data_IF_722610085978
#
_entry.id   IF_722610085978
#
_cell.length_a   1.000
_cell.length_b   1.000
_cell.length_c   1.000
_cell.angle_alpha   90.00
_cell.angle_beta   90.00
_cell.angle_gamma   90.00
#
_symmetry.space_group_name_H-M   'P 1'
#
loop_
_entity.id
_entity.type
_entity.pdbx_description
1 polymer ?
#
# COMPACT_ATOMS: atom_id res chain seq x y z
N UNK A 1 -6.99 -18.75 35.31
CA UNK A 1 -7.00 -18.58 33.87
C UNK A 1 -7.16 -17.20 33.54
N UNK A 2 -6.26 -15.98 33.24
CA UNK A 2 -6.41 -14.50 33.21
C UNK A 2 -7.21 -14.58 31.56
N UNK A 3 -8.47 -14.33 31.50
CA UNK A 3 -9.10 -13.86 30.84
C UNK A 3 -8.50 -13.05 29.80
N UNK A 4 -7.59 -13.14 28.94
CA UNK A 4 -6.89 -11.91 28.25
C UNK A 4 -8.41 -11.36 27.00
N UNK A 5 -8.53 -10.42 27.28
CA UNK A 5 -9.28 -9.45 26.32
C UNK A 5 -8.97 -9.46 24.93
N UNK A 6 -9.72 -10.26 23.84
CA UNK A 6 -9.13 -10.19 22.74
C UNK A 6 -10.00 -9.00 21.80
N UNK A 7 -8.58 -8.06 21.09
CA UNK A 7 -9.45 -7.35 20.87
C UNK A 7 -9.29 -7.85 18.79
N UNK A 8 -10.46 -7.14 18.10
CA UNK A 8 -10.03 -7.63 16.64
C UNK A 8 -10.94 -6.22 15.63
N UNK A 9 -10.31 -6.12 14.63
CA UNK A 9 -10.56 -4.68 14.02
C UNK A 9 -10.68 -4.98 12.08
N UNK A 10 -11.83 -4.33 11.48
CA UNK A 10 -11.55 -4.90 10.31
C UNK A 10 -10.86 -3.12 9.37
N UNK A 11 -11.23 -3.42 8.40
CA UNK A 11 -9.79 -2.35 7.66
C UNK A 11 -10.77 -2.39 6.07
N UNK A 12 -10.70 -1.22 5.26
CA UNK A 12 -11.34 -1.28 3.92
C UNK A 12 -10.07 -0.83 3.53
N UNK A 13 -9.45 -1.65 2.45
CA UNK A 13 -7.78 -1.37 1.98
C UNK A 13 -7.68 -0.47 0.83
N UNK A 14 -7.79 0.82 0.42
CA UNK A 14 -8.44 1.62 -0.58
C UNK A 14 -7.47 1.87 -1.52
N UNK A 15 -7.39 2.17 -2.61
CA UNK A 15 -6.50 2.52 -3.57
C UNK A 15 -5.21 3.35 -3.26
N UNK A 16 -4.41 3.58 -3.50
CA UNK A 16 -3.23 4.38 -3.44
C UNK A 16 -2.53 4.06 -1.55
N UNK A 17 -3.37 2.81 -1.02
CA UNK A 17 -2.79 2.20 0.25
C UNK A 17 -2.45 2.74 1.89
N UNK A 18 -4.11 3.47 1.78
CA UNK A 18 -4.77 3.95 2.34
C UNK A 18 -5.83 3.08 3.28
N UNK A 19 -5.85 2.67 4.96
CA UNK A 19 -6.04 1.60 5.36
C UNK A 19 -7.13 2.32 6.23
N UNK A 20 -8.83 1.99 6.18
CA UNK A 20 -9.71 3.00 6.41
C UNK A 20 -9.95 1.67 7.80
N UNK A 21 -9.95 2.02 9.20
CA UNK A 21 -11.26 1.54 10.35
C UNK A 21 -12.40 1.22 9.57
N UNK A 22 -13.37 0.07 9.64
CA UNK A 22 -14.85 0.01 9.07
C UNK A 22 -15.54 -0.55 10.30
N UNK A 23 -17.27 -0.47 9.98
CA UNK A 23 -18.13 -1.15 11.31
C UNK A 23 -17.66 -2.94 10.72
N UNK A 24 -17.44 -3.66 12.11
CA UNK A 24 -17.66 -4.89 11.95
C UNK A 24 -18.62 -5.50 10.91
N UNK A 25 -18.89 -6.04 9.87
CA UNK A 25 -20.06 -6.36 9.07
C UNK A 25 -19.73 -6.87 8.34
N UNK A 26 -20.22 -8.40 7.77
CA UNK A 26 -20.20 -9.24 6.68
C UNK A 26 -20.64 -8.25 5.51
N UNK A 27 -21.41 -7.47 5.46
CA UNK A 27 -21.69 -6.81 3.98
C UNK A 27 -20.38 -5.67 3.81
N UNK A 28 -19.57 -6.07 4.60
CA UNK A 28 -18.17 -5.06 4.03
C UNK A 28 -17.59 -5.58 2.88
N UNK A 29 -17.64 -6.90 3.34
CA UNK A 29 -17.28 -8.13 1.81
C UNK A 29 -17.68 -7.76 0.56
N UNK A 30 -17.32 -6.94 -0.46
CA UNK A 30 -17.83 -6.85 -1.55
C UNK A 30 -16.68 -6.96 -3.16
N UNK A 31 -17.74 -7.10 -3.85
CA UNK A 31 -16.55 -7.88 -4.91
C UNK A 31 -15.45 -7.10 -5.37
N UNK A 32 -16.01 -5.41 -5.39
CA UNK A 32 -14.66 -4.56 -5.41
C UNK A 32 -13.93 -3.96 -4.29
N UNK A 33 -13.98 -4.32 -3.28
CA UNK A 33 -13.21 -4.12 -2.01
C UNK A 33 -12.08 -5.32 -1.65
N UNK A 34 -11.38 -4.80 -0.84
CA UNK A 34 -9.89 -5.43 -0.26
C UNK A 34 -10.13 -5.07 1.10
N UNK A 35 -10.69 -6.16 1.83
CA UNK A 35 -10.89 -5.99 3.51
C UNK A 35 -9.74 -6.43 4.51
N UNK A 36 -9.54 -6.05 5.08
CA UNK A 36 -8.03 -6.46 6.31
C UNK A 36 -8.97 -7.07 7.30
N UNK A 37 -8.68 -7.88 8.26
CA UNK A 37 -8.98 -8.48 9.30
C UNK A 37 -7.89 -8.50 10.38
N UNK A 38 -7.94 -7.54 11.32
CA UNK A 38 -6.79 -8.16 12.12
C UNK A 38 -7.65 -8.75 13.50
N UNK A 39 -7.15 -10.57 14.09
CA UNK A 39 -8.05 -11.15 15.17
C UNK A 39 -6.58 -11.44 16.16
N UNK A 40 -6.52 -10.85 17.01
CA UNK A 40 -5.95 -11.10 17.98
C UNK A 40 -6.36 -12.20 19.08
N UNK A 41 -6.94 -12.81 18.66
CA UNK A 41 -7.20 -14.32 19.49
C UNK A 41 -6.89 -15.26 18.66
N UNK A 42 -6.64 -14.98 17.30
CA UNK A 42 -5.99 -16.43 16.43
C UNK A 42 -4.22 -15.81 15.81
N UNK A 43 -4.30 -14.47 16.38
CA UNK A 43 -3.14 -14.38 16.00
C UNK A 43 -2.66 -14.23 14.59
N UNK A 44 -3.73 -13.88 13.96
CA UNK A 44 -3.52 -13.96 12.20
C UNK A 44 -4.90 -12.33 11.62
N UNK A 45 -3.76 -12.13 10.94
CA UNK A 45 -4.10 -10.81 10.15
C UNK A 45 -4.79 -12.03 8.75
N UNK A 46 -6.26 -11.59 8.25
CA UNK A 46 -7.32 -11.87 7.15
C UNK A 46 -6.81 -11.14 6.31
N UNK A 47 -6.59 -11.60 5.36
CA UNK A 47 -6.34 -10.53 4.11
C UNK A 47 -7.51 -10.63 3.09
N UNK A 48 -8.69 -10.45 2.55
CA UNK A 48 -9.76 -10.40 1.99
C UNK A 48 -9.92 -9.85 0.64
N UNK A 49 -9.49 -10.64 -0.81
CA UNK A 49 -9.37 -9.76 -2.03
C UNK A 49 -10.72 -10.51 -2.61
N UNK A 50 -11.50 -8.82 -3.22
CA UNK A 50 -12.74 -9.36 -3.78
C UNK A 50 -12.48 -9.71 -5.45
N UNK A 51 -13.71 -10.01 -6.17
CA UNK A 51 -13.45 -10.54 -7.18
C UNK A 51 -12.95 -9.77 -8.66
N UNK A 52 -13.51 -8.09 -8.32
CA UNK A 52 -12.85 -7.24 -9.27
C UNK A 52 -11.63 -6.49 -8.69
N UNK A 53 -10.88 -7.06 -7.98
CA UNK A 53 -10.16 -6.81 -7.64
C UNK A 53 -8.68 -6.85 -8.39
N UNK A 54 -7.97 -5.73 -9.05
CA UNK A 54 -7.01 -5.67 -9.82
C UNK A 54 -5.60 -6.27 -9.24
N UNK A 55 -4.83 -6.77 -9.97
CA UNK A 55 -3.35 -7.24 -9.79
C UNK A 55 -2.80 -6.09 -8.21
N UNK A 56 -2.26 -4.54 -8.91
CA UNK A 56 -2.10 -3.48 -7.96
C UNK A 56 -2.69 -3.46 -6.81
N UNK A 57 -4.04 -3.40 -6.60
CA UNK A 57 -4.82 -3.12 -5.61
C UNK A 57 -4.58 -4.48 -4.47
N UNK A 58 -4.60 -6.01 -4.95
CA UNK A 58 -4.25 -6.43 -4.49
C UNK A 58 -2.65 -6.40 -3.20
N UNK A 59 -2.06 -6.07 -4.47
CA UNK A 59 -0.28 -6.26 -3.89
C UNK A 59 -0.33 -4.84 -2.82
N UNK A 60 -1.10 -3.67 -2.68
CA UNK A 60 -0.76 -2.31 -2.06
C UNK A 60 -1.72 -2.87 -0.63
N UNK A 61 -2.83 -3.92 -0.53
CA UNK A 61 -3.51 -4.59 0.79
C UNK A 61 -2.19 -5.30 1.35
N UNK A 62 -1.89 -6.34 0.23
CA UNK A 62 -1.09 -7.19 0.45
C UNK A 62 0.44 -6.39 1.86
N UNK A 63 0.49 -5.49 1.06
CA UNK A 63 1.81 -4.70 1.84
C UNK A 63 0.94 -3.64 3.03
N UNK A 64 0.17 -3.54 2.91
CA UNK A 64 -0.84 -2.87 4.31
C UNK A 64 -1.38 -3.95 5.42
N UNK A 65 -1.47 -4.89 4.86
CA UNK A 65 -1.62 -6.02 5.37
C UNK A 65 -0.21 -6.60 6.34
N UNK A 66 0.99 -6.75 5.65
CA UNK A 66 2.07 -6.94 6.64
C UNK A 66 2.67 -5.62 7.54
N UNK A 67 2.30 -4.56 6.96
CA UNK A 67 2.41 -2.97 7.73
C UNK A 67 1.65 -3.65 9.07
N UNK A 68 0.44 -4.06 9.16
CA UNK A 68 -0.62 -4.23 10.30
C UNK A 68 -0.07 -5.30 10.93
N UNK A 69 0.57 -5.97 10.64
CA UNK A 69 1.24 -7.32 11.16
C UNK A 69 2.25 -7.29 11.68
N UNK A 70 3.45 -6.41 11.62
CA UNK A 70 4.50 -5.87 12.27
C UNK A 70 4.32 -4.93 13.34
N UNK A 71 3.33 -3.49 12.95
CA UNK A 71 3.22 -2.72 14.33
C UNK A 71 2.19 -2.47 14.52
N UNK A 72 0.91 -3.00 14.00
CA UNK A 72 -0.46 -3.13 14.43
C UNK A 72 -1.31 -1.99 14.76
N UNK A 73 -2.11 -1.72 14.79
CA UNK A 73 -3.34 -0.58 14.68
C UNK A 73 -3.13 0.51 16.14
N UNK A 74 -2.62 1.54 15.56
CA UNK A 74 -2.42 2.90 16.92
C UNK A 74 -3.87 3.42 16.99
N UNK A 75 -4.49 3.78 17.99
CA UNK A 75 -5.61 4.17 18.81
C UNK A 75 -5.69 4.54 20.36
N UNK A 76 -5.59 6.09 19.79
CA UNK A 76 -5.40 7.45 20.77
C UNK A 76 -3.74 6.49 21.57
N UNK A 77 -3.70 6.02 22.56
CA UNK A 77 -2.72 5.45 23.26
C UNK A 77 -2.16 3.85 23.49
N UNK A 78 -3.11 3.26 22.56
CA UNK A 78 -3.29 1.87 22.34
C UNK A 78 -2.91 1.54 21.12
N UNK A 79 -1.83 0.39 21.05
CA UNK A 79 -1.56 -0.37 19.88
C UNK A 79 -2.21 -1.90 20.16
N UNK A 80 -3.29 -2.16 18.70
CA UNK A 80 -3.80 -3.14 18.82
C UNK A 80 -3.36 -4.24 17.61
N UNK A 81 -2.81 -5.35 17.77
CA UNK A 81 -2.44 -6.52 16.64
C UNK A 81 -0.65 -6.27 16.35
N UNK A 82 0.18 -6.38 17.70
CA UNK A 82 1.34 -5.83 17.21
C UNK A 82 1.81 -7.55 17.16
N UNK A 83 2.73 -7.59 16.63
CA UNK A 83 3.64 -8.54 16.31
C UNK A 83 2.60 -9.77 15.79
N UNK A 84 1.97 -9.86 15.07
CA UNK A 84 1.14 -10.97 14.38
C UNK A 84 1.77 -11.74 13.81
N UNK A 85 2.14 -13.07 14.29
CA UNK A 85 2.29 -14.85 13.43
C UNK A 85 2.11 -14.56 11.97
N UNK A 86 0.66 -14.43 11.86
CA UNK A 86 0.79 -14.69 9.79
C UNK A 86 -0.11 -14.07 9.45
N UNK A 87 0.01 -14.11 8.26
CA UNK A 87 -1.01 -13.18 7.19
C UNK A 87 -1.76 -14.31 6.06
N UNK A 88 -3.14 -14.74 6.39
CA UNK A 88 -4.25 -15.58 5.52
C UNK A 88 -4.81 -14.98 4.36
N UNK A 89 -3.79 -15.05 3.18
CA UNK A 89 -4.39 -14.30 2.00
C UNK A 89 -5.32 -14.97 1.50
N UNK A 90 -7.38 -14.83 1.33
CA UNK A 90 -7.89 -15.18 0.60
C UNK A 90 -8.58 -14.12 -0.58
N UNK A 91 -8.10 -14.97 -1.85
CA UNK A 91 -8.61 -14.52 -3.00
C UNK A 91 -10.05 -15.37 -3.04
N UNK A 92 -11.22 -14.06 -3.14
CA UNK A 92 -12.53 -14.93 -3.29
C UNK A 92 -12.84 -15.23 -4.70
N UNK A 93 -11.95 -15.45 -5.78
CA UNK A 93 -11.99 -16.25 -7.21
C UNK A 93 -11.65 -17.45 -6.62
N UNK A 94 -10.66 -18.10 -5.71
CA UNK A 94 -10.29 -19.26 -5.82
C UNK A 94 -11.39 -20.26 -4.37
N UNK A 95 -11.86 -19.43 -3.72
CA UNK A 95 -12.50 -19.73 -2.81
C UNK A 95 -13.73 -20.29 -3.41
N UNK A 96 -13.56 -21.58 -3.15
CA UNK A 96 -14.67 -23.21 -3.98
C UNK A 96 -13.99 -24.28 -4.85
N UNK A 97 -13.27 -23.10 -4.95
CA UNK A 97 -12.04 -24.51 -6.03
C UNK A 97 -10.47 -24.80 -5.63
N UNK A 98 -9.97 -24.21 -4.92
CA UNK A 98 -8.63 -24.47 -4.31
C UNK A 98 -9.60 -24.68 -2.51
N UNK A 99 -9.07 -25.70 -2.29
CA UNK A 99 -9.16 -26.72 -0.73
C UNK A 99 -8.51 -26.11 0.18
N UNK A 100 -7.50 -24.88 -0.06
CA UNK A 100 -6.80 -23.99 0.86
C UNK A 100 -7.40 -22.46 1.34
N UNK A 101 -7.46 -21.96 0.08
CA UNK A 101 -8.36 -20.78 0.27
C UNK A 101 -10.01 -20.79 1.10
N UNK A 102 -10.69 -22.21 0.54
CA UNK A 102 -11.87 -22.55 1.20
C UNK A 102 -11.65 -22.24 2.76
N UNK A 103 -10.57 -23.46 3.20
CA UNK A 103 -10.63 -23.49 4.87
C UNK A 103 -10.25 -21.94 5.18
N UNK A 104 -9.69 -21.27 4.94
CA UNK A 104 -9.26 -20.23 5.30
C UNK A 104 -10.09 -18.84 5.05
N UNK A 105 -11.13 -19.49 4.19
CA UNK A 105 -12.48 -18.38 4.04
C UNK A 105 -13.52 -18.78 5.22
N UNK A 106 -13.54 -20.49 5.26
CA UNK A 106 -14.33 -20.71 6.39
C UNK A 106 -13.58 -20.24 8.10
N UNK A 107 -12.28 -20.63 8.38
CA UNK A 107 -12.19 -20.02 9.18
C UNK A 107 -12.30 -18.08 9.46
N UNK A 108 -12.28 -17.57 8.34
CA UNK A 108 -12.80 -16.13 8.48
C UNK A 108 -14.51 -16.06 8.54
N UNK A 109 -14.95 -17.01 8.06
CA UNK A 109 -16.36 -16.32 8.41
C UNK A 109 -16.69 -16.97 9.80
N UNK A 110 -16.38 -18.25 10.89
CA UNK A 110 -16.26 -18.45 12.13
C UNK A 110 -16.37 -17.46 12.98
N UNK A 111 -14.67 -16.82 12.78
CA UNK A 111 -14.18 -15.21 13.41
C UNK A 111 -15.58 -14.42 12.96
N UNK A 112 -16.06 -14.08 11.65
CA UNK A 112 -17.26 -12.85 11.71
C UNK A 112 -18.71 -13.45 12.51
N UNK A 113 -19.06 -14.62 12.31
CA UNK A 113 -19.89 -15.05 13.22
C UNK A 113 -19.97 -15.22 15.00
N UNK A 114 -18.69 -14.94 15.10
CA UNK A 114 -18.73 -14.87 16.89
C UNK A 114 -19.40 -13.67 17.53
N UNK A 115 -20.13 -13.97 18.47
CA UNK A 115 -21.09 -12.94 19.58
C UNK A 115 -19.90 -11.74 19.32
N UNK A 116 -20.08 -10.98 19.74
CA UNK A 116 -19.05 -9.71 19.64
C UNK A 116 -19.72 -8.63 20.25
N UNK A 117 -19.18 -7.67 21.02
CA UNK A 117 -19.72 -6.17 21.69
C UNK A 117 -18.36 -5.21 20.95
N UNK A 118 -18.86 -4.16 20.22
CA UNK A 118 -18.55 -3.28 19.80
C UNK A 118 -18.18 -2.00 20.68
N UNK A 119 -16.64 -1.68 20.76
CA UNK A 119 -16.44 -0.66 21.75
C UNK A 119 -16.41 0.69 20.66
N UNK A 120 -15.78 1.67 21.07
CA UNK A 120 -15.73 2.87 20.35
C UNK A 120 -14.41 2.86 19.56
N UNK A 121 -14.30 3.85 18.41
CA UNK A 121 -13.47 3.40 17.28
C UNK A 121 -13.46 2.00 16.65
N UNK A 122 -14.52 1.33 16.34
CA UNK A 122 -14.36 0.54 15.53
C UNK A 122 -14.12 -0.92 16.10
N UNK A 123 -13.21 -0.71 17.43
CA UNK A 123 -12.88 -2.26 18.30
C UNK A 123 -14.09 -2.88 18.35
N UNK A 124 -13.70 -4.47 18.25
CA UNK A 124 -14.28 -5.13 18.75
C UNK A 124 -13.49 -6.33 19.71
N UNK A 125 -14.91 -6.92 20.44
CA UNK A 125 -14.44 -7.96 21.52
C UNK A 125 -14.92 -8.33 21.74
N UNK A 126 -14.16 -10.11 21.77
CA UNK A 126 -15.05 -11.43 21.60
C UNK A 126 -15.14 -12.01 22.95
N UNK A 127 -15.16 -11.53 24.07
CA UNK A 127 -16.06 -11.82 25.80
C UNK A 127 -17.08 -12.34 25.67
N UNK A 128 -17.68 -13.05 25.87
CA UNK A 128 -18.76 -13.97 26.75
C UNK A 128 -18.78 -13.60 27.94
N UNK A 129 -19.34 -12.04 28.10
CA UNK A 129 -19.80 -11.82 29.72
C UNK A 129 -19.59 -10.51 30.11
N UNK A 130 -19.13 -9.34 29.16
CA UNK A 130 -18.35 -8.09 29.93
C UNK A 130 -18.64 -7.34 28.62
N UNK A 131 -18.80 -5.65 28.63
CA UNK A 131 -19.96 -5.19 29.31
C UNK A 131 -21.06 -4.32 28.77
N UNK A 132 -22.27 -3.78 29.45
CA UNK A 132 -22.67 -3.14 28.81
C UNK A 132 -22.34 -1.23 28.30
N UNK A 133 -22.58 -1.40 27.47
CA UNK A 133 -21.89 0.21 27.00
C UNK A 133 -21.97 1.44 28.10
N UNK A 134 -21.26 1.53 28.94
CA UNK A 134 -21.87 2.96 29.73
C UNK A 134 -21.53 3.68 28.88
N UNK A 135 -22.47 4.31 28.21
CA UNK A 135 -22.41 5.62 27.59
C UNK A 135 -21.91 6.39 28.88
N UNK A 136 -20.83 6.98 28.58
CA UNK A 136 -20.52 8.14 29.35
C UNK A 136 -20.81 9.28 28.85
N UNK A 137 -22.28 9.33 28.83
CA UNK A 137 -22.91 10.50 28.76
C UNK A 137 -21.70 11.69 29.22
N UNK A 138 -21.31 12.62 27.84
CA UNK A 138 -20.67 13.58 28.32
C UNK A 138 -21.14 14.99 29.39
N UNK A 139 -20.87 15.05 29.93
CA UNK A 139 -21.35 15.83 31.05
C UNK A 139 -21.19 17.83 30.18
N UNK A 140 -21.96 17.94 29.21
CA UNK A 140 -21.98 19.66 29.10
C UNK A 140 -21.56 20.34 30.18
N UNK A 141 -20.28 20.81 30.24
CA UNK A 141 -19.92 21.87 31.12
C UNK A 141 -20.92 22.58 30.97
N UNK A 142 -21.87 23.06 32.28
CA UNK A 142 -22.52 24.12 32.61
C UNK A 142 -22.26 25.29 32.70
N UNK A 143 -22.28 25.96 31.69
CA UNK A 143 -22.38 27.36 30.88
C UNK A 143 -22.74 28.25 32.33
N UNK A 144 -22.73 28.22 33.45
CA UNK A 144 -23.28 29.29 34.34
C UNK A 144 -23.33 30.46 33.57
N UNK A 145 -24.75 31.10 32.94
CA UNK A 145 -24.94 32.58 32.49
C UNK A 145 -24.76 33.45 34.06
N UNK A 146 -24.58 34.82 33.18
CA UNK A 146 -24.71 35.88 34.24
C UNK A 146 -23.32 36.59 34.97
N UNK A 147 -22.95 37.81 34.09
CA UNK A 147 -23.40 38.95 33.68
C UNK A 147 -22.66 40.07 33.14
N UNK A 148 -22.94 41.02 32.23
CA UNK A 148 -22.96 41.73 31.73
C UNK A 148 -23.81 42.89 32.24
N UNK A 149 -23.92 44.10 32.23
CA UNK A 149 -22.35 45.15 31.77
C UNK A 149 -22.08 46.10 32.65
N UNK A 150 -20.93 47.14 32.91
CA UNK A 150 -20.75 48.82 32.36
C UNK A 150 -19.25 48.92 32.25
N UNK A 151 -19.10 49.93 31.55
CA UNK A 151 -18.13 50.52 30.82
C UNK A 151 -17.08 50.83 31.44
N UNK A 152 -15.91 51.24 31.41
CA UNK A 152 -14.95 52.33 31.32
C UNK A 152 -13.81 52.58 30.33
N UNK A 153 -14.21 53.66 29.71
CA UNK A 153 -13.02 54.65 28.73
C UNK A 153 -11.72 54.06 28.17
N UNK A 154 -11.52 54.42 27.11
CA UNK A 154 -10.39 54.74 26.50
C UNK A 154 -9.84 55.62 27.53
N UNK A 155 -8.07 55.79 26.99
CA UNK A 155 -8.08 56.71 26.16
C UNK A 155 -6.85 56.79 24.94
N UNK A 156 -6.75 56.93 23.88
CA UNK A 156 -5.93 56.46 23.05
C UNK A 156 -3.85 57.08 22.81
N UNK A 157 -2.76 56.56 22.60
CA UNK A 157 -1.82 57.02 21.44
C UNK A 157 -1.01 56.12 21.04
N UNK A 158 -0.85 56.64 19.56
CA UNK A 158 0.11 56.29 19.21
C UNK A 158 1.13 55.12 18.64
N UNK A 159 1.42 54.62 17.17
CA UNK A 159 1.75 54.01 16.89
C UNK A 159 4.04 53.91 16.91
N UNK A 160 4.70 52.91 17.56
CA UNK A 160 5.76 52.61 17.13
C UNK A 160 6.26 51.69 16.38
N UNK A 161 6.91 52.67 14.99
CA UNK A 161 7.90 51.93 13.87
C UNK A 161 9.15 51.17 14.99
N UNK A 162 9.14 49.75 14.78
CA UNK A 162 10.97 49.14 14.93
C UNK A 162 10.96 48.02 14.08
N UNK A 163 12.05 48.00 13.09
CA UNK A 163 12.59 47.99 12.23
C UNK A 163 12.99 45.54 12.19
N UNK A 164 13.26 45.39 10.80
CA UNK A 164 13.40 44.00 10.79
C UNK A 164 15.07 43.38 11.34
N UNK A 165 14.43 42.53 12.31
CA UNK A 165 16.40 41.67 12.67
C UNK A 165 16.59 40.93 12.03
N UNK A 166 17.85 40.99 11.22
CA UNK A 166 18.54 40.41 10.41
C UNK A 166 19.05 38.79 10.50
N UNK A 167 19.49 38.00 9.60
CA UNK A 167 19.43 36.71 9.65
C UNK A 167 20.66 36.22 9.75
N UNK A 168 20.31 35.33 10.75
CA UNK A 168 21.26 34.11 11.10
C UNK A 168 21.86 33.63 10.65
N UNK A 169 23.61 33.52 10.19
CA UNK A 169 24.99 32.62 10.08
C UNK A 169 24.36 31.38 10.15
N UNK A 170 24.70 30.35 9.52
CA UNK A 170 25.07 29.23 9.66
C UNK A 170 26.49 28.39 10.94
N UNK A 171 26.54 28.54 11.79
CA UNK A 171 27.24 28.01 12.74
C UNK A 171 28.34 26.42 12.09
N UNK A 172 29.48 26.82 11.84
CA UNK A 172 30.76 25.69 11.82
C UNK A 172 30.69 24.93 13.30
N UNK A 173 30.54 23.99 13.73
CA UNK A 173 31.27 23.02 14.15
C UNK A 173 32.50 22.56 13.78
N UNK A 174 33.65 22.97 14.51
CA UNK A 174 34.89 22.86 14.45
C UNK A 174 35.21 21.07 14.72
N UNK A 175 35.81 20.65 13.69
CA UNK A 175 36.99 19.75 14.32
C UNK A 175 37.49 19.09 15.32
N UNK A 176 37.43 18.03 15.75
CA UNK A 176 38.52 17.89 16.61
C UNK A 176 37.95 16.16 16.75
N UNK A 177 38.97 15.54 15.45
CA UNK A 177 39.42 13.64 16.36
C UNK A 177 41.10 13.40 15.11
N UNK A 178 41.81 13.93 15.59
CA UNK A 178 43.21 13.43 15.49
C UNK A 178 43.02 11.98 16.23
N UNK A 179 42.97 10.84 15.36
CA UNK A 179 43.31 9.44 15.47
C UNK A 179 43.57 8.63 14.50
N UNK A 180 45.25 8.90 13.98
CA UNK A 180 46.12 8.12 13.30
C UNK A 180 46.29 6.93 13.81
N UNK A 181 45.19 5.67 13.32
CA UNK A 181 45.80 4.01 13.36
C UNK A 181 45.67 3.66 12.06
N UNK A 182 47.21 3.10 11.38
CA UNK A 182 46.69 2.46 10.25
C UNK A 182 46.22 1.09 10.02
N UNK A 183 45.16 2.04 8.56
CA UNK A 183 43.94 0.66 8.25
C UNK A 183 45.36 -0.69 7.88
N UNK A 184 44.71 -2.16 8.16
CA UNK A 184 44.96 -3.06 7.77
C UNK A 184 45.00 -3.05 6.03
N UNK A 185 46.03 -3.42 5.14
CA UNK A 185 45.91 -2.88 3.75
C UNK A 185 45.18 -4.45 3.57
N UNK A 186 44.07 -4.70 3.07
CA UNK A 186 43.50 -5.43 2.95
C UNK A 186 43.40 -5.72 0.97
N UNK A 187 44.37 -6.37 0.58
CA UNK A 187 44.69 -7.07 -0.54
C UNK A 187 43.49 -7.16 -1.48
N UNK A 188 42.61 -6.64 -2.29
CA UNK A 188 42.09 -6.56 -2.94
C UNK A 188 42.33 -7.57 -3.88
N UNK A 189 41.85 -8.79 -3.55
CA UNK A 189 41.71 -10.33 -4.71
C UNK A 189 40.86 -9.65 -5.62
N UNK A 190 41.43 -9.44 -7.03
CA UNK A 190 40.34 -9.41 -8.00
C UNK A 190 39.59 -10.59 -8.80
N UNK A 191 38.45 -11.08 -8.19
CA UNK A 191 38.15 -11.97 -8.46
C UNK A 191 37.61 -11.85 -9.89
N UNK A 192 37.65 -12.54 -11.02
CA UNK A 192 36.93 -11.94 -12.35
C UNK A 192 35.62 -11.94 -12.40
N UNK A 193 35.45 -10.98 -12.76
CA UNK A 193 33.35 -11.43 -12.93
C UNK A 193 33.51 -12.03 -13.99
N UNK A 194 31.97 -12.59 -13.73
CA UNK A 194 31.56 -13.48 -14.82
C UNK A 194 31.07 -13.11 -16.10
N UNK A 195 32.09 -13.44 -17.23
CA UNK A 195 31.94 -13.50 -18.37
C UNK A 195 30.49 -13.95 -18.72
N UNK A 196 29.16 -12.64 -18.60
CA UNK A 196 28.09 -12.95 -19.14
C UNK A 196 28.02 -12.99 -20.78
N UNK A 197 28.26 -14.65 -21.31
CA UNK A 197 28.35 -15.04 -23.19
C UNK A 197 26.90 -14.53 -23.18
N UNK A 198 26.37 -12.92 -23.65
CA UNK A 198 25.16 -12.37 -23.86
C UNK A 198 25.28 -12.85 -25.63
N UNK A 199 24.26 -14.18 -26.17
CA UNK A 199 24.08 -14.73 -27.66
C UNK A 199 23.37 -13.16 -27.68
N UNK A 200 23.85 -13.15 -28.96
CA UNK A 200 23.44 -11.14 -30.10
C UNK A 200 21.94 -11.96 -30.13
N UNK A 201 21.26 -12.98 -30.08
CA UNK A 201 19.72 -13.27 -30.45
C UNK A 201 18.93 -12.81 -29.12
N UNK A 202 19.51 -12.53 -28.11
CA UNK A 202 19.05 -12.21 -26.60
C UNK A 202 19.24 -10.58 -26.30
N UNK A 203 20.05 -10.12 -27.08
CA UNK A 203 20.76 -8.98 -26.70
C UNK A 203 19.12 -7.62 -28.19
N UNK A 204 18.75 -8.47 -29.25
CA UNK A 204 17.99 -8.17 -30.04
C UNK A 204 17.12 -8.25 -29.80
N UNK A 205 16.65 -9.09 -28.71
CA UNK A 205 15.05 -9.59 -28.49
C UNK A 205 14.85 -8.21 -27.71
N UNK A 206 15.61 -8.23 -26.37
CA UNK A 206 15.89 -7.48 -25.38
C UNK A 206 15.85 -5.47 -25.33
N UNK A 207 16.72 -5.57 -27.03
CA UNK A 207 16.35 -3.83 -27.59
C UNK A 207 15.11 -3.97 -27.98
N UNK A 208 14.10 -4.77 -28.86
CA UNK A 208 12.66 -4.89 -28.80
C UNK A 208 11.54 -4.40 -28.18
N UNK A 209 11.80 -5.66 -26.44
CA UNK A 209 11.35 -5.28 -25.58
C UNK A 209 11.07 -4.15 -25.22
N UNK A 210 12.71 -2.92 -24.88
CA UNK A 210 12.96 -1.89 -24.73
C UNK A 210 12.28 -0.97 -25.23
N UNK A 211 12.27 -1.19 -26.67
CA UNK A 211 11.52 0.06 -27.40
C UNK A 211 9.78 -0.04 -27.39
N UNK A 212 9.53 -1.41 -27.17
CA UNK A 212 7.63 -1.39 -26.99
C UNK A 212 7.48 -0.07 -25.26
N UNK A 213 8.30 -0.48 -24.32
CA UNK A 213 8.07 -0.24 -22.99
C UNK A 213 8.75 1.49 -23.32
N UNK A 214 9.50 1.88 -24.13
CA UNK A 214 10.03 3.58 -24.71
C UNK A 214 8.84 3.84 -24.98
N UNK A 215 7.81 3.34 -25.83
CA UNK A 215 6.60 4.01 -26.66
C UNK A 215 5.71 4.03 -26.33
N UNK A 216 5.49 2.85 -25.20
CA UNK A 216 4.71 3.23 -23.88
C UNK A 216 4.72 4.23 -22.99
N UNK A 217 5.61 4.35 -22.57
CA UNK A 217 6.45 5.73 -21.48
C UNK A 217 6.14 7.33 -22.07
N UNK A 218 6.00 7.09 -23.35
CA UNK A 218 5.39 8.32 -23.77
C UNK A 218 4.54 9.06 -23.58
N UNK A 219 3.35 8.29 -23.49
CA UNK A 219 2.36 7.99 -23.11
C UNK A 219 1.51 8.41 -21.41
N UNK A 220 2.53 7.11 -20.49
CA UNK A 220 1.89 7.15 -19.65
C UNK A 220 3.80 7.21 -18.46
N UNK A 221 2.88 8.04 -17.64
CA UNK A 221 4.31 8.07 -16.54
C UNK A 221 4.27 6.89 -15.59
N UNK A 222 3.34 6.70 -15.33
CA UNK A 222 3.96 5.19 -14.43
C UNK A 222 3.22 3.94 -15.06
N UNK A 223 3.87 2.89 -15.25
CA UNK A 223 3.42 1.54 -15.69
C UNK A 223 4.32 0.65 -14.53
N UNK A 224 3.52 -0.62 -14.83
CA UNK A 224 3.56 -1.57 -14.34
C UNK A 224 3.93 -2.71 -15.45
N UNK A 225 5.18 -3.19 -15.20
CA UNK A 225 5.41 -4.46 -16.28
C UNK A 225 5.75 -5.38 -15.73
N UNK A 226 4.77 -7.05 -16.27
CA UNK A 226 5.07 -7.94 -15.33
C UNK A 226 5.50 -9.29 -16.88
N UNK A 227 6.30 -10.14 -16.83
CA UNK A 227 6.95 -10.87 -17.33
C UNK A 227 5.73 -12.42 -16.75
N UNK A 228 5.41 -13.27 -18.07
CA UNK A 228 4.49 -14.27 -17.50
C UNK A 228 5.55 -15.08 -17.99
N UNK A 229 4.81 -16.42 -17.47
CA UNK A 229 5.71 -17.74 -17.73
C UNK A 229 5.30 -18.07 -19.33
N UNK A 230 5.08 -17.81 -19.82
CA UNK A 230 4.92 -17.66 -21.43
C UNK A 230 5.70 -17.03 -21.89
N UNK A 231 6.63 -16.25 -21.17
CA UNK A 231 7.40 -15.53 -22.35
C UNK A 231 6.56 -14.62 -22.39
N UNK A 232 5.70 -13.88 -22.15
CA UNK A 232 4.84 -12.67 -22.68
C UNK A 232 5.23 -11.53 -21.57
N UNK A 233 5.21 -10.18 -21.99
CA UNK A 233 4.92 -9.22 -21.13
C UNK A 233 3.19 -8.48 -21.26
N UNK A 234 3.65 -8.60 -20.09
CA UNK A 234 1.89 -7.83 -19.67
C UNK A 234 2.08 -6.35 -18.88
N UNK A 235 1.79 -5.48 -19.74
CA UNK A 235 1.91 -3.61 -19.25
C UNK A 235 0.30 -3.37 -18.56
N UNK A 236 0.26 -2.48 -17.24
CA UNK A 236 -0.54 -2.10 -16.76
C UNK A 236 -0.78 -0.93 -16.04
N UNK A 237 -1.58 -0.10 -16.06
CA UNK A 237 -1.42 1.03 -15.43
C UNK A 237 -2.27 1.07 -14.28
N UNK A 238 -2.65 1.67 -13.47
CA UNK A 238 -3.35 2.42 -12.55
C UNK A 238 -4.44 2.15 -12.44
N UNK A 239 -5.50 2.60 -13.72
CA UNK A 239 -6.68 2.64 -14.38
C UNK A 239 -7.09 1.48 -15.31
N UNK A 240 -5.77 0.75 -15.30
CA UNK A 240 -6.09 -0.75 -15.84
C UNK A 240 -4.93 -1.65 -16.60
N UNK A 241 -5.27 -2.45 -17.30
CA UNK A 241 -4.66 -3.27 -18.55
C UNK A 241 -4.29 -2.15 -20.02
N UNK A 242 -2.93 -2.03 -20.18
CA UNK A 242 -2.38 -1.57 -21.09
C UNK A 242 -2.34 -2.21 -22.42
N UNK A 243 -1.80 -3.34 -22.27
CA UNK A 243 -1.29 -3.98 -23.39
C UNK A 243 -0.42 -5.41 -23.29
N UNK A 244 -0.71 -6.40 -23.73
CA UNK A 244 0.10 -8.05 -23.94
C UNK A 244 0.77 -8.08 -25.27
N UNK A 245 2.08 -8.53 -25.22
CA UNK A 245 2.63 -8.86 -26.21
C UNK A 245 3.68 -9.99 -25.70
N UNK A 246 4.00 -10.81 -26.94
CA UNK A 246 5.18 -11.31 -27.12
C UNK A 246 6.13 -11.40 -27.90
N UNK A 247 7.51 -11.74 -27.84
CA UNK A 247 8.34 -12.18 -28.75
C UNK A 247 8.87 -12.87 -28.83
N UNK A 248 9.04 -13.53 -30.02
CA UNK A 248 8.98 -15.53 -30.35
C UNK A 248 11.01 -14.75 -31.03
N UNK A 249 11.60 -16.02 -31.08
CA UNK A 249 12.90 -16.08 -31.28
C UNK A 249 12.54 -15.63 -32.79
N UNK A 250 13.00 -14.71 -33.73
CA UNK A 250 12.85 -14.09 -35.42
C UNK A 250 12.20 -12.75 -34.92
N UNK A 251 11.99 -12.23 -33.91
CA UNK A 251 12.13 -10.51 -34.12
C UNK A 251 10.35 -10.02 -34.74
N UNK A 252 9.62 -11.07 -34.44
CA UNK A 252 8.36 -10.28 -34.30
C UNK A 252 7.90 -10.15 -33.40
N UNK A 253 7.00 -9.37 -33.30
CA UNK A 253 6.47 -8.60 -31.60
C UNK A 253 5.14 -8.99 -32.08
N UNK A 254 3.88 -9.60 -31.45
CA UNK A 254 3.23 -10.15 -31.33
C UNK A 254 2.08 -9.54 -30.57
N UNK A 255 1.33 -8.60 -30.28
CA UNK A 255 0.19 -8.39 -29.60
C UNK A 255 -0.57 -9.26 -29.37
N UNK A 256 -1.10 -9.37 -28.27
CA UNK A 256 -2.75 -10.14 -28.02
C UNK A 256 -3.69 -9.38 -28.21
N UNK A 257 -5.15 -10.95 -28.82
CA UNK A 257 -6.15 -9.98 -29.41
C UNK A 257 -6.56 -8.81 -28.02
N UNK A 258 -6.60 -8.90 -27.11
CA UNK A 258 -7.45 -8.07 -26.23
C UNK A 258 -6.00 -7.23 -25.67
N UNK A 259 -5.15 -6.88 -26.55
CA UNK A 259 -4.18 -5.44 -26.13
C UNK A 259 -4.57 -4.30 -26.61
N UNK A 260 -4.38 -3.28 -25.78
CA UNK A 260 -5.19 -1.58 -26.03
C UNK A 260 -6.70 -1.51 -25.66
N UNK A 261 -7.69 -2.22 -25.50
CA UNK A 261 -8.96 -3.11 -25.54
C UNK A 261 -9.34 -1.99 -24.41
N UNK A 262 -8.90 -0.91 -23.68
CA UNK A 262 -9.34 -0.25 -22.88
C UNK A 262 -8.32 1.14 -23.17
N UNK A 263 -7.56 1.37 -23.83
CA UNK A 263 -6.87 2.62 -24.79
C UNK A 263 -7.35 2.86 -25.74
N UNK A 264 -7.59 4.52 -26.03
CA UNK A 264 -7.34 4.83 -26.97
C UNK A 264 -6.78 4.51 -28.26
N UNK A 265 -7.69 4.51 -29.50
CA UNK A 265 -6.97 4.02 -30.79
C UNK A 265 -5.73 5.26 -31.30
N UNK A 266 -5.70 6.22 -30.98
CA UNK A 266 -4.84 7.31 -31.51
C UNK A 266 -3.59 6.93 -30.40
N UNK A 267 -3.49 6.55 -29.15
CA UNK A 267 -2.42 6.29 -28.50
C UNK A 267 -2.03 4.81 -28.72
N UNK A 268 -2.69 3.99 -28.96
CA UNK A 268 -2.35 2.46 -29.62
C UNK A 268 -1.37 2.82 -31.10
N UNK A 269 -1.90 3.59 -31.73
CA UNK A 269 -1.27 4.14 -32.97
C UNK A 269 -0.25 4.50 -32.96
N UNK A 270 -0.11 5.20 -31.76
CA UNK A 270 1.21 6.13 -31.87
C UNK A 270 2.11 5.20 -31.13
N UNK A 271 2.05 4.60 -30.39
CA UNK A 271 2.78 3.73 -29.85
C UNK A 271 3.31 2.15 -30.97
N UNK A 272 2.41 2.09 -31.61
CA UNK A 272 2.79 0.74 -32.98
C UNK A 272 3.34 1.56 -33.78
N UNK A 273 3.43 2.66 -34.32
CA UNK A 273 3.97 3.72 -35.32
C UNK A 273 5.53 3.92 -34.32
N UNK A 274 5.34 4.47 -33.19
CA UNK A 274 6.92 4.78 -32.72
C UNK A 274 7.71 3.04 -32.72
N UNK A 275 7.00 1.99 -32.46
CA UNK A 275 7.81 0.88 -32.32
C UNK A 275 8.35 0.57 -33.15
N UNK A 276 7.55 0.75 -34.39
CA UNK A 276 7.81 0.51 -36.20
C UNK A 276 9.11 1.73 -36.54
N UNK A 277 9.04 2.79 -35.84
CA UNK A 277 10.24 3.65 -35.85
C UNK A 277 11.57 3.09 -35.39
N UNK A 278 11.49 2.71 -34.19
CA UNK A 278 12.69 2.24 -33.32
C UNK A 278 13.53 1.21 -34.14
N UNK A 279 12.65 -0.28 -34.12
CA UNK A 279 12.63 -1.48 -34.98
C UNK A 279 12.96 -1.24 -36.43
N UNK A 280 13.40 -0.35 -36.87
CA UNK A 280 14.25 0.42 -38.02
C UNK A 280 15.60 0.08 -37.41
N UNK A 281 16.03 0.58 -36.32
CA UNK A 281 17.54 0.94 -35.70
C UNK A 281 17.94 -0.29 -35.59
N UNK A 282 17.95 -1.45 -35.28
CA UNK A 282 18.40 -2.80 -35.36
C UNK A 282 18.16 -3.57 -36.46
#
# INVERSE_FOLDING_TARGET
MIKTTSFALMFDARPGGEIVPIKWDKNSFMPETSIIVLDEDSESVYLWHGVKQGLVARRTALRQAESLKGHGYTIGKTIIGRDIKGIKEIDSRKVGKVPEDTKMYEDLQEILDRKFTQLDNFIVTFQAGAIKPVVVKREEPKVQAKTAPTPTKAPATTPVVSKPVSAAKPREVASEYESTEPMPSIKSETKPAPVIEASTSSLLTDAKVAFVFSAILEHYDDIWVSKKQDGSFAVEQMDGPICQFSIKEGSKLNFTTNSFSGVDTKITMSIKKKFIELSKLI
#
